data_IF_828879927933
#
_entry.id   IF_828879927933
#
_cell.length_a   1.000
_cell.length_b   1.000
_cell.length_c   1.000
_cell.angle_alpha   90.00
_cell.angle_beta   90.00
_cell.angle_gamma   90.00
#
_symmetry.space_group_name_H-M   'P 1'
#
loop_
_entity.id
_entity.type
_entity.pdbx_description
1 polymer ?
#
# COMPACT_ATOMS: atom_id res chain seq x y z
N UNK A 1 -14.95 -7.32 -23.87
CA UNK A 1 -14.59 -6.82 -24.64
C UNK A 1 -13.15 -7.13 -25.27
N UNK A 2 -12.45 -7.63 -24.64
CA UNK A 2 -11.10 -8.16 -25.25
C UNK A 2 -11.39 -9.61 -26.11
N UNK A 3 -12.64 -10.62 -26.01
CA UNK A 3 -12.77 -11.75 -26.80
C UNK A 3 -12.01 -12.70 -25.73
N UNK A 4 -11.54 -12.61 -24.79
CA UNK A 4 -11.40 -13.94 -24.09
C UNK A 4 -12.13 -13.84 -22.92
N UNK A 5 -11.85 -15.00 -22.43
CA UNK A 5 -12.42 -15.86 -21.39
C UNK A 5 -11.45 -15.38 -20.16
N UNK A 6 -12.10 -15.14 -19.35
CA UNK A 6 -11.03 -14.80 -18.06
C UNK A 6 -11.71 -16.30 -16.51
N UNK A 7 -10.24 -16.91 -16.25
CA UNK A 7 -9.85 -17.54 -15.16
C UNK A 7 -9.25 -16.70 -13.88
N UNK A 8 -9.93 -16.35 -13.21
CA UNK A 8 -9.37 -16.29 -12.01
C UNK A 8 -8.82 -16.90 -11.15
N UNK A 9 -7.13 -16.92 -10.87
CA UNK A 9 -6.86 -17.23 -9.20
C UNK A 9 -6.60 -16.45 -8.52
N UNK A 10 -7.43 -16.49 -7.74
CA UNK A 10 -7.48 -15.87 -6.75
C UNK A 10 -6.19 -15.95 -5.71
N UNK A 11 -4.95 -14.94 -5.23
CA UNK A 11 -3.89 -15.37 -3.86
C UNK A 11 -3.99 -14.19 -3.10
N UNK A 12 -3.42 -14.33 -1.41
CA UNK A 12 -4.17 -13.40 -1.08
C UNK A 12 -3.00 -12.25 -0.75
N UNK A 13 -2.22 -11.93 -1.69
CA UNK A 13 -1.55 -10.54 -1.51
C UNK A 13 -0.09 -10.52 -2.39
N UNK A 14 0.61 -9.62 -3.03
CA UNK A 14 1.34 -9.35 -4.15
C UNK A 14 2.84 -10.54 -3.60
N UNK A 15 3.11 -10.29 -2.29
CA UNK A 15 4.23 -11.26 -1.94
C UNK A 15 3.59 -13.17 -2.23
N UNK A 16 2.69 -13.68 -2.17
CA UNK A 16 1.84 -14.71 -2.39
C UNK A 16 2.16 -14.81 -4.00
N UNK A 17 1.62 -13.94 -4.81
CA UNK A 17 1.52 -13.80 -6.32
C UNK A 17 2.90 -14.24 -6.59
N UNK A 18 4.15 -13.32 -6.36
CA UNK A 18 5.30 -13.56 -6.44
C UNK A 18 5.78 -14.90 -5.79
N UNK A 19 5.58 -15.31 -4.74
CA UNK A 19 6.19 -17.16 -4.78
C UNK A 19 5.27 -17.97 -5.53
N UNK A 20 4.44 -17.37 -5.79
CA UNK A 20 3.31 -18.73 -6.80
C UNK A 20 4.08 -18.38 -7.85
N UNK A 21 4.63 -17.31 -9.12
CA UNK A 21 5.13 -17.07 -10.04
C UNK A 21 6.37 -17.99 -9.58
N UNK A 22 7.60 -18.00 -8.74
CA UNK A 22 8.70 -18.32 -8.56
C UNK A 22 8.72 -19.76 -8.72
N UNK A 23 7.66 -20.42 -7.73
CA UNK A 23 7.16 -22.18 -7.36
C UNK A 23 7.08 -22.74 -8.43
N UNK A 24 6.52 -21.69 -9.68
CA UNK A 24 6.01 -22.62 -10.73
C UNK A 24 6.94 -21.94 -11.76
N UNK A 25 8.14 -21.23 -12.28
CA UNK A 25 9.41 -20.43 -13.40
C UNK A 25 9.31 -22.02 -14.09
N UNK A 26 9.22 -21.46 -15.41
CA UNK A 26 9.31 -22.56 -16.49
C UNK A 26 7.82 -23.52 -16.70
N UNK A 27 6.80 -23.37 -16.07
CA UNK A 27 5.51 -23.83 -15.81
C UNK A 27 4.68 -22.89 -16.47
N UNK A 28 3.74 -23.20 -17.15
CA UNK A 28 2.61 -22.10 -17.65
C UNK A 28 1.63 -22.31 -16.62
N UNK A 29 1.13 -21.53 -15.57
CA UNK A 29 0.00 -21.63 -14.79
C UNK A 29 -0.94 -20.67 -15.33
N UNK A 30 -0.45 -19.47 -15.70
CA UNK A 30 -1.33 -18.29 -16.17
C UNK A 30 -0.68 -17.22 -17.24
N UNK A 31 -1.81 -16.63 -17.80
CA UNK A 31 -1.04 -15.52 -18.95
C UNK A 31 -0.72 -14.20 -18.23
N UNK A 32 -1.32 -13.87 -16.94
CA UNK A 32 -1.11 -12.76 -16.45
C UNK A 32 -1.06 -12.91 -14.90
N UNK A 33 -0.42 -11.91 -14.27
CA UNK A 33 -0.02 -11.51 -12.99
C UNK A 33 -0.55 -10.08 -12.58
N UNK A 34 -2.14 -9.88 -11.78
CA UNK A 34 -2.02 -8.46 -11.52
C UNK A 34 -1.75 -8.30 -9.52
N UNK A 35 -1.73 -7.42 -9.60
CA UNK A 35 -1.32 -7.16 -7.60
C UNK A 35 -0.11 -7.65 -7.25
N UNK A 36 1.19 -7.29 -8.19
CA UNK A 36 2.68 -7.10 -7.69
C UNK A 36 2.88 -5.43 -7.97
N UNK A 37 3.53 -5.02 -6.53
CA UNK A 37 3.87 -3.71 -6.06
C UNK A 37 5.41 -3.76 -6.51
N UNK A 38 5.52 -2.15 -6.18
CA UNK A 38 6.63 -1.79 -6.73
C UNK A 38 8.05 -2.12 -5.74
N UNK A 39 7.39 -3.23 -4.45
CA UNK A 39 8.15 -3.56 -3.32
C UNK A 39 8.64 -4.68 -4.39
N UNK A 40 7.77 -5.57 -4.80
CA UNK A 40 7.91 -7.18 -5.12
C UNK A 40 8.65 -6.97 -6.72
N UNK A 41 8.46 -6.07 -7.35
CA UNK A 41 8.10 -6.03 -8.68
C UNK A 41 9.86 -6.18 -9.39
N UNK A 42 10.92 -5.88 -8.92
CA UNK A 42 11.87 -5.95 -8.98
C UNK A 42 12.82 -7.05 -9.27
N UNK A 43 12.53 -7.90 -7.67
CA UNK A 43 12.00 -9.40 -7.53
C UNK A 43 11.93 -10.25 -8.34
N UNK A 44 10.76 -10.01 -8.87
CA UNK A 44 10.15 -10.69 -10.46
C UNK A 44 11.05 -10.57 -11.52
N UNK A 45 11.39 -9.18 -12.25
CA UNK A 45 12.23 -8.67 -13.07
C UNK A 45 13.33 -9.59 -13.24
N UNK A 46 14.35 -9.21 -11.92
CA UNK A 46 15.52 -10.30 -11.55
C UNK A 46 15.41 -11.94 -11.69
N UNK A 47 13.96 -12.32 -11.78
CA UNK A 47 14.39 -13.89 -12.00
C UNK A 47 13.47 -14.29 -13.15
N UNK A 48 13.16 -13.16 -13.93
CA UNK A 48 13.01 -13.46 -15.31
C UNK A 48 11.34 -14.10 -15.30
N UNK A 49 10.40 -13.76 -14.57
CA UNK A 49 9.26 -14.09 -14.37
C UNK A 49 8.36 -13.58 -15.57
N UNK A 50 8.43 -12.39 -16.25
CA UNK A 50 7.58 -11.48 -16.54
C UNK A 50 8.59 -11.10 -17.82
N UNK A 51 7.28 -10.96 -19.03
CA UNK A 51 7.17 -10.71 -20.85
C UNK A 51 6.76 -9.19 -20.98
N UNK A 52 7.85 -8.39 -21.57
CA UNK A 52 7.17 -7.60 -22.22
C UNK A 52 6.10 -7.36 -22.76
N UNK A 53 5.06 -6.87 -22.33
CA UNK A 53 3.37 -6.89 -22.97
C UNK A 53 4.04 -5.70 -23.79
N UNK A 54 3.05 -5.38 -24.77
CA UNK A 54 2.32 -4.44 -26.15
C UNK A 54 1.27 -3.44 -25.82
N UNK A 55 0.15 -3.89 -25.02
CA UNK A 55 -0.75 -2.67 -24.47
C UNK A 55 -0.49 -0.73 -24.87
N UNK A 56 -0.74 -0.48 -24.81
CA UNK A 56 -1.08 0.86 -25.09
C UNK A 56 -0.52 1.76 -23.51
N UNK A 57 0.36 1.87 -23.28
CA UNK A 57 1.29 2.81 -22.09
C UNK A 57 0.87 4.63 -22.24
N UNK A 58 0.41 5.35 -23.16
CA UNK A 58 1.03 6.48 -23.54
C UNK A 58 0.11 7.35 -23.08
N UNK A 59 -0.89 6.93 -22.30
CA UNK A 59 -1.67 7.65 -21.40
C UNK A 59 -1.38 7.53 -20.06
N UNK A 60 -0.41 6.81 -19.47
CA UNK A 60 -0.02 6.65 -17.85
C UNK A 60 0.91 8.03 -17.38
N UNK A 61 0.34 8.38 -16.33
CA UNK A 61 1.12 9.51 -15.01
C UNK A 61 2.75 8.98 -15.46
N UNK A 62 3.80 9.97 -15.98
CA UNK A 62 4.80 9.62 -15.69
C UNK A 62 5.22 9.13 -14.52
N UNK A 63 5.03 9.85 -13.63
CA UNK A 63 5.48 9.67 -11.88
C UNK A 63 5.20 8.20 -11.50
N UNK A 64 4.53 7.04 -12.38
CA UNK A 64 3.87 6.31 -11.70
C UNK A 64 4.40 4.81 -12.77
N UNK A 65 4.93 5.71 -14.10
CA UNK A 65 5.73 4.79 -14.82
C UNK A 65 7.23 4.32 -14.66
N UNK A 66 7.77 5.44 -13.83
CA UNK A 66 9.55 5.38 -13.13
C UNK A 66 9.29 4.25 -11.77
N UNK A 67 10.47 3.29 -12.10
CA UNK A 67 11.37 3.32 -12.65
C UNK A 67 11.24 2.08 -13.62
N UNK A 68 10.43 1.70 -14.21
CA UNK A 68 10.05 0.25 -14.61
C UNK A 68 10.01 0.38 -16.10
N UNK A 69 9.41 1.73 -16.86
CA UNK A 69 8.94 2.19 -17.99
C UNK A 69 7.99 1.62 -18.58
N UNK A 70 7.03 1.05 -17.62
CA UNK A 70 5.42 -0.06 -17.86
C UNK A 70 5.85 -0.81 -18.72
N UNK A 71 6.83 -1.62 -19.81
CA UNK A 71 6.89 -2.67 -20.39
C UNK A 71 6.59 -4.06 -20.06
N UNK A 72 7.72 -4.13 -19.09
CA UNK A 72 7.65 -5.41 -18.24
C UNK A 72 6.54 -5.54 -17.27
N UNK A 73 5.77 -4.93 -16.48
CA UNK A 73 4.85 -4.03 -15.85
C UNK A 73 4.32 -2.98 -15.84
N UNK A 74 3.16 -3.12 -16.46
CA UNK A 74 2.03 -2.20 -16.67
C UNK A 74 1.40 -1.52 -15.07
N UNK A 75 1.89 -0.09 -14.54
CA UNK A 75 1.22 0.27 -13.44
C UNK A 75 -0.59 0.45 -13.89
N UNK A 76 -1.49 -0.05 -13.10
CA UNK A 76 -2.65 -0.11 -13.66
C UNK A 76 -3.65 0.65 -12.25
N UNK A 77 -3.22 0.71 -10.75
CA UNK A 77 -3.90 1.33 -10.04
C UNK A 77 -2.28 2.56 -8.99
N UNK A 78 -2.49 3.26 -8.14
CA UNK A 78 -1.39 3.43 -7.04
C UNK A 78 -2.09 4.41 -6.00
N UNK A 79 -1.35 4.45 -4.83
CA UNK A 79 -1.78 5.14 -3.87
C UNK A 79 -0.48 5.23 -3.04
N UNK A 80 -0.53 6.37 -1.89
CA UNK A 80 0.51 6.36 -0.94
C UNK A 80 0.06 5.64 0.59
N UNK A 81 0.62 4.57 0.84
CA UNK A 81 0.53 4.19 2.60
C UNK A 81 0.56 5.20 3.43
N UNK A 82 -0.03 5.13 4.11
CA UNK A 82 -0.07 6.19 5.17
C UNK A 82 -0.39 6.12 6.74
N UNK A 83 -0.46 6.49 7.78
CA UNK A 83 -0.81 6.22 9.42
C UNK A 83 -2.53 7.23 9.12
N UNK A 84 -3.60 6.66 9.51
CA UNK A 84 -4.58 7.41 9.41
C UNK A 84 -5.06 6.71 10.71
N UNK A 85 -5.88 8.02 11.61
CA UNK A 85 -6.37 8.41 12.52
C UNK A 85 -7.68 8.52 12.79
N UNK A 86 -8.27 8.34 14.05
CA UNK A 86 -9.62 8.74 14.44
C UNK A 86 -9.53 9.68 15.01
N UNK A 87 -10.20 10.85 14.22
CA UNK A 87 -10.33 12.28 14.74
C UNK A 87 -11.18 12.62 15.99
N UNK A 88 -11.83 11.71 16.12
CA UNK A 88 -12.72 11.68 17.31
C UNK A 88 -12.12 11.38 19.12
N UNK A 89 -11.17 10.82 18.79
CA UNK A 89 -10.17 10.08 19.91
C UNK A 89 -8.73 11.19 19.43
N UNK A 90 -8.30 10.99 18.76
CA UNK A 90 -6.97 12.08 18.42
C UNK A 90 -7.15 13.16 18.31
N UNK A 91 -7.60 13.86 18.87
CA UNK A 91 -8.29 15.31 19.15
C UNK A 91 -7.41 16.34 19.46
N UNK A 92 -6.12 16.01 20.13
CA UNK A 92 -5.19 17.29 20.73
C UNK A 92 -5.95 17.42 22.14
N UNK A 93 -7.31 16.37 22.87
CA UNK A 93 -7.09 16.90 24.13
C UNK A 93 -7.64 15.51 24.75
N UNK A 94 -7.93 14.48 23.95
CA UNK A 94 -8.49 12.99 24.52
C UNK A 94 -6.57 12.05 23.97
N UNK A 95 -6.23 12.20 22.72
CA UNK A 95 -4.90 11.52 22.12
C UNK A 95 -4.20 12.83 21.61
N UNK A 96 -3.13 13.04 21.65
CA UNK A 96 -2.00 14.09 20.89
C UNK A 96 -1.94 13.62 20.17
N UNK A 97 -2.10 14.79 18.27
CA UNK A 97 -1.86 14.55 17.14
C UNK A 97 -0.64 14.07 16.85
N UNK A 98 -0.19 13.41 16.35
CA UNK A 98 1.70 12.90 16.36
C UNK A 98 2.05 14.15 15.44
N UNK A 99 3.20 14.89 15.47
CA UNK A 99 4.25 15.32 14.76
C UNK A 99 5.55 14.29 14.45
N UNK A 100 5.31 13.91 14.96
CA UNK A 100 6.28 12.59 14.36
C UNK A 100 6.27 11.37 14.92
N UNK A 101 7.02 10.67 14.02
CA UNK A 101 6.96 9.05 14.60
C UNK A 101 6.96 8.33 16.04
N UNK A 102 8.19 9.20 16.33
CA UNK A 102 8.55 8.75 17.57
C UNK A 102 7.24 9.31 18.67
N UNK A 103 6.59 10.16 18.57
CA UNK A 103 5.02 10.35 19.36
C UNK A 103 4.38 9.47 19.63
N UNK A 104 4.34 8.05 18.54
CA UNK A 104 3.82 7.11 18.45
C UNK A 104 4.14 5.93 19.95
N UNK A 105 5.66 6.12 20.18
CA UNK A 105 6.12 5.56 21.18
C UNK A 105 6.09 5.98 22.59
N UNK A 106 5.17 6.97 22.60
CA UNK A 106 4.59 7.45 24.02
C UNK A 106 3.58 6.73 24.70
N UNK A 107 3.89 6.66 26.08
CA UNK A 107 2.46 5.93 26.55
C UNK A 107 0.95 5.92 26.46
N UNK A 108 0.82 7.30 26.17
CA UNK A 108 -0.43 7.76 25.60
C UNK A 108 -0.92 6.92 24.46
N UNK A 109 -0.29 6.18 23.74
CA UNK A 109 -0.15 5.66 22.13
C UNK A 109 -0.44 3.73 23.02
N UNK A 110 -0.03 3.20 24.17
CA UNK A 110 0.03 2.09 24.15
C UNK A 110 -0.92 0.93 23.57
N UNK A 111 -0.97 0.28 22.85
CA UNK A 111 -1.52 -0.72 22.05
C UNK A 111 -2.89 -0.03 21.63
N UNK A 112 -2.55 1.24 20.81
CA UNK A 112 -3.38 2.28 19.93
C UNK A 112 -3.50 2.15 18.67
N UNK A 113 -2.00 1.94 18.26
CA UNK A 113 -1.43 1.88 16.65
C UNK A 113 -1.75 0.67 16.08
N UNK A 114 -2.26 -0.11 15.09
CA UNK A 114 -2.37 -1.62 14.44
C UNK A 114 -1.41 -1.00 13.29
N UNK A 115 -0.92 -1.55 13.10
CA UNK A 115 0.46 -1.87 11.82
C UNK A 115 0.45 -3.16 11.55
N UNK A 116 -0.43 -3.35 9.69
CA UNK A 116 0.26 -4.81 8.97
C UNK A 116 1.68 -5.74 9.14
N UNK A 117 1.58 -6.70 9.27
CA UNK A 117 3.03 -7.29 9.27
C UNK A 117 3.70 -6.94 8.01
N UNK A 118 5.11 -6.72 7.41
CA UNK A 118 5.70 -6.51 6.71
C UNK A 118 5.88 -7.85 5.84
N UNK A 119 6.06 -8.44 6.57
CA UNK A 119 6.63 -10.25 6.52
C UNK A 119 5.27 -10.71 5.25
N UNK A 120 4.05 -10.66 5.80
CA UNK A 120 2.81 -11.10 4.83
C UNK A 120 2.04 -10.22 4.57
N UNK A 121 2.22 -8.46 4.75
CA UNK A 121 1.40 -7.77 3.98
C UNK A 121 2.26 -7.04 3.20
N UNK A 122 1.56 -6.44 1.92
CA UNK A 122 1.88 -5.36 0.89
C UNK A 122 2.24 -3.95 1.77
N UNK A 123 0.93 -3.80 2.46
CA UNK A 123 0.98 -2.46 3.25
C UNK A 123 2.00 -2.40 4.00
N UNK A 124 1.94 -3.62 5.03
CA UNK A 124 2.89 -3.30 6.41
C UNK A 124 4.47 -3.40 5.45
N UNK A 125 4.45 -4.07 4.36
CA UNK A 125 5.98 -3.59 4.18
C UNK A 125 6.46 -2.40 3.21
N UNK A 126 5.49 -1.83 2.11
CA UNK A 126 5.40 -0.19 2.18
C UNK A 126 5.84 0.39 3.09
N UNK A 127 4.99 0.40 3.86
CA UNK A 127 5.25 1.37 5.45
C UNK A 127 6.81 0.50 6.23
N UNK A 128 6.75 -0.28 6.45
CA UNK A 128 8.36 -0.52 6.99
C UNK A 128 9.38 0.21 5.85
N UNK A 129 8.85 0.33 4.57
CA UNK A 129 10.36 0.77 3.78
C UNK A 129 9.90 2.28 3.70
N UNK A 130 9.03 2.89 4.01
CA UNK A 130 9.05 4.19 4.95
C UNK A 130 9.70 4.67 5.60
N UNK A 131 9.57 3.80 6.90
CA UNK A 131 10.13 4.10 8.25
C UNK A 131 12.09 3.80 7.56
N UNK A 132 12.52 3.40 7.14
CA UNK A 132 14.16 3.18 6.56
C UNK A 132 14.05 4.46 6.19
N UNK A 133 13.35 5.48 5.12
CA UNK A 133 13.85 6.58 4.68
C UNK A 133 13.42 7.51 5.69
N UNK A 134 12.50 7.46 6.35
CA UNK A 134 11.99 8.25 7.41
C UNK A 134 13.35 8.65 8.78
N UNK A 135 13.54 7.31 9.46
CA UNK A 135 14.69 7.52 10.04
C UNK A 135 16.07 8.08 9.32
N UNK A 136 16.23 7.39 8.11
CA UNK A 136 17.61 7.93 7.87
C UNK A 136 17.86 9.68 7.63
N UNK A 137 16.89 9.99 7.25
CA UNK A 137 16.49 11.56 7.25
C UNK A 137 16.03 12.44 8.37
N UNK A 138 15.60 12.01 9.69
CA UNK A 138 15.39 12.42 10.79
C UNK A 138 16.36 12.64 11.28
N UNK A 139 16.84 14.67 11.44
CA UNK A 139 17.98 15.09 11.98
C UNK A 139 18.10 15.41 13.67
N UNK A 140 16.51 15.31 13.70
CA UNK A 140 15.88 15.69 15.35
C UNK A 140 16.97 14.70 16.46
N UNK A 141 16.32 13.66 15.71
CA UNK A 141 16.60 12.11 16.05
C UNK A 141 17.56 11.21 15.42
N UNK A 142 18.92 11.21 16.01
CA UNK A 142 20.04 10.89 15.72
C UNK A 142 19.77 8.66 16.09
N UNK A 143 18.38 8.61 15.78
CA UNK A 143 18.40 7.08 16.41
C UNK A 143 18.07 6.28 14.87
N UNK A 144 17.73 5.02 14.99
CA UNK A 144 17.69 3.85 13.63
C UNK A 144 16.21 3.76 13.84
N UNK A 145 16.16 3.22 12.17
CA UNK A 145 14.47 2.78 11.99
C UNK A 145 14.40 1.39 13.25
N UNK A 146 14.86 0.58 13.27
CA UNK A 146 15.15 -0.55 14.30
C UNK A 146 14.83 -0.18 15.67
N UNK A 147 15.42 0.58 16.01
CA UNK A 147 14.95 1.47 17.46
C UNK A 147 13.55 2.04 17.38
N UNK A 148 13.23 2.56 16.73
CA UNK A 148 11.91 2.90 16.47
C UNK A 148 10.74 1.96 16.99
N UNK A 149 11.06 0.85 15.77
CA UNK A 149 10.30 -0.74 15.63
C UNK A 149 10.47 -1.09 17.39
N UNK A 150 11.31 -1.53 17.72
CA UNK A 150 11.74 -1.80 19.27
C UNK A 150 10.93 -1.22 19.95
N UNK A 151 11.04 0.08 20.34
CA UNK A 151 9.87 1.25 21.00
C UNK A 151 8.68 1.16 21.08
N UNK A 152 7.88 0.43 19.30
CA UNK A 152 6.56 0.36 18.81
C UNK A 152 6.28 -1.04 19.65
N UNK A 153 7.44 -1.68 19.64
CA UNK A 153 6.94 -3.23 20.43
C UNK A 153 6.89 -3.44 21.71
N UNK A 154 7.64 -2.38 22.43
CA UNK A 154 7.48 -2.24 23.69
C UNK A 154 6.42 -1.63 24.31
N UNK A 155 5.79 -0.84 22.83
CA UNK A 155 4.59 0.18 23.61
C UNK A 155 3.02 -0.54 22.77
N UNK A 156 2.95 -2.07 22.80
CA UNK A 156 2.28 -3.37 22.48
C UNK A 156 1.34 -2.56 21.28
N UNK A 157 2.40 -2.05 20.48
CA UNK A 157 1.73 -2.05 18.84
C UNK A 157 0.78 -3.07 18.33
N UNK A 158 0.09 -2.98 17.62
CA UNK A 158 -0.81 -4.26 17.12
C UNK A 158 -0.63 -5.06 15.82
N UNK A 159 -0.01 -5.57 15.30
CA UNK A 159 0.82 -6.45 14.77
C UNK A 159 -0.07 -7.23 14.24
N UNK A 160 -0.39 -6.98 12.74
CA UNK A 160 -1.90 -7.59 12.09
C UNK A 160 -1.05 -8.77 10.86
N UNK A 161 -1.75 -9.43 10.69
CA UNK A 161 -1.31 -10.71 9.03
C UNK A 161 -1.62 -9.82 8.13
N UNK A 162 -2.61 -9.25 7.91
CA UNK A 162 -2.63 -7.93 6.78
C UNK A 162 -3.72 -6.82 7.38
N UNK A 163 -3.69 -5.90 6.04
CA UNK A 163 -4.55 -4.82 6.21
C UNK A 163 -6.12 -5.10 6.25
N UNK A 164 -6.61 -6.11 6.14
CA UNK A 164 -8.08 -6.10 6.42
C UNK A 164 -8.38 -6.27 7.75
N UNK A 165 -7.08 -6.82 8.53
CA UNK A 165 -7.74 -7.37 9.94
C UNK A 165 -7.11 -6.08 10.69
N UNK A 166 -6.01 -5.38 11.01
CA UNK A 166 -5.49 -3.84 10.86
C UNK A 166 -6.63 -3.09 10.84
N UNK A 167 -7.54 -2.84 9.48
CA UNK A 167 -8.72 -1.40 9.43
C UNK A 167 -9.64 -2.01 9.64
N UNK A 168 -10.28 -3.12 9.36
CA UNK A 168 -11.86 -3.31 9.05
C UNK A 168 -11.57 -4.17 11.34
N UNK A 169 -10.68 -4.70 11.59
CA UNK A 169 -10.91 -5.71 12.54
C UNK A 169 -10.40 -4.32 14.23
N UNK A 170 -9.12 -4.24 13.87
CA UNK A 170 -8.92 -2.86 14.87
C UNK A 170 -8.84 -1.50 15.04
N UNK A 171 -8.52 -0.53 13.79
CA UNK A 171 -9.29 0.51 13.69
C UNK A 171 -10.69 1.15 13.98
N UNK A 172 -10.18 2.41 14.83
CA UNK A 172 -11.87 2.77 15.31
C UNK A 172 -12.44 3.69 14.40
N UNK A 173 -11.79 4.18 13.44
CA UNK A 173 -11.95 5.12 12.64
C UNK A 173 -12.38 4.44 11.09
N UNK A 174 -12.26 3.20 11.20
CA UNK A 174 -12.61 2.40 9.52
C UNK A 174 -14.09 2.12 9.47
N UNK A 175 -13.98 0.67 8.40
CA UNK A 175 -15.32 0.45 8.12
C UNK A 175 -15.81 -0.10 9.07
N UNK A 176 -15.03 -1.20 9.80
CA UNK A 176 -15.78 -2.00 11.20
C UNK A 176 -16.75 -1.06 12.19
N UNK A 177 -16.60 0.61 12.11
CA UNK A 177 -17.46 1.35 12.93
C UNK A 177 -19.04 0.76 12.41
N UNK A 178 -19.29 0.65 11.00
CA UNK A 178 -20.81 0.54 10.41
C UNK A 178 -21.01 -0.60 10.66
N UNK A 179 -20.20 -1.69 11.21
CA UNK A 179 -20.57 -2.82 11.47
C UNK A 179 -21.47 -3.24 12.88
N UNK A 180 -22.46 -3.57 13.20
CA UNK A 180 -22.83 -3.77 14.32
C UNK A 180 -22.47 -4.73 15.82
N UNK A 181 -22.09 -4.15 16.54
CA UNK A 181 -21.65 -4.48 17.73
C UNK A 181 -20.34 -4.32 17.49
N UNK A 182 -19.56 -3.83 16.47
CA UNK A 182 -17.60 -3.51 16.18
C UNK A 182 -17.95 -2.55 17.15
N UNK A 183 -16.26 -2.65 18.08
CA UNK A 183 -15.63 -2.18 19.06
C UNK A 183 -14.03 -2.30 18.47
N UNK A 184 -13.34 -1.17 18.08
CA UNK A 184 -11.77 -1.27 17.89
C UNK A 184 -11.42 -1.02 18.56
N UNK A 185 -9.98 -1.23 18.92
CA UNK A 185 -8.84 -1.40 20.09
C UNK A 185 -7.68 -0.37 19.58
N UNK A 186 -7.72 0.06 18.34
CA UNK A 186 -6.55 0.72 17.81
C UNK A 186 -7.11 2.16 17.23
N UNK A 187 -6.48 3.23 17.73
CA UNK A 187 -6.94 5.01 17.30
C UNK A 187 -6.09 5.57 15.86
N UNK A 188 -4.91 4.66 15.60
CA UNK A 188 -4.39 4.80 14.64
C UNK A 188 -4.07 3.53 13.94
N UNK A 189 -4.02 3.66 12.52
CA UNK A 189 -3.88 2.68 11.51
C UNK A 189 -3.08 2.78 10.55
N UNK A 190 -2.50 2.14 10.03
CA UNK A 190 -1.43 1.76 8.77
C UNK A 190 -2.01 1.65 7.73
N UNK A 191 -2.91 2.30 6.98
CA UNK A 191 -3.37 2.00 5.66
C UNK A 191 -2.80 3.08 4.28
N UNK A 192 -4.69 3.57 3.50
CA UNK A 192 -4.00 4.08 2.56
C UNK A 192 -4.26 6.12 3.12
N UNK A 193 -3.62 7.05 2.28
CA UNK A 193 -3.60 8.38 3.24
C UNK A 193 -5.04 8.82 2.51
N UNK A 194 -6.03 8.53 1.39
CA UNK A 194 -7.32 8.24 0.76
C UNK A 194 -8.34 7.24 1.32
N UNK A 195 -7.84 6.26 2.63
CA UNK A 195 -9.42 5.63 2.63
C UNK A 195 -10.36 6.63 3.38
N UNK A 196 -9.88 8.06 3.89
CA UNK A 196 -10.75 8.93 4.76
C UNK A 196 -11.45 9.14 3.68
N UNK A 197 -11.12 9.04 2.10
CA UNK A 197 -12.08 9.88 1.18
C UNK A 197 -12.72 8.58 1.25
N UNK A 198 -12.20 7.58 0.62
CA UNK A 198 -13.21 6.21 0.57
C UNK A 198 -14.20 5.85 1.75
N UNK A 199 -14.02 6.42 3.16
CA UNK A 199 -15.14 6.18 3.64
C UNK A 199 -16.21 7.17 3.67
N UNK A 200 -15.75 8.50 3.28
CA UNK A 200 -16.64 9.47 2.81
C UNK A 200 -17.64 9.29 2.08
N UNK A 201 -17.01 8.55 0.24
CA UNK A 201 -17.68 8.19 -0.29
C UNK A 201 -19.04 7.39 -0.02
N UNK A 202 -18.94 6.46 0.59
CA UNK A 202 -19.16 5.49 1.33
C UNK A 202 -20.84 5.85 1.64
N UNK A 203 -20.13 6.86 2.93
CA UNK A 203 -20.74 7.29 3.98
C UNK A 203 -21.42 8.34 4.05
N UNK A 204 -21.74 9.14 2.68
CA UNK A 204 -22.85 10.23 2.25
C UNK A 204 -22.10 11.42 2.96
N UNK A 205 -20.53 11.28 2.57
CA UNK A 205 -19.84 12.81 2.38
C UNK A 205 -19.65 12.90 3.89
N UNK A 206 -19.22 11.93 4.79
CA UNK A 206 -18.72 12.00 6.37
C UNK A 206 -17.69 10.46 6.72
N UNK A 207 -16.83 11.21 7.28
CA UNK A 207 -15.36 10.47 7.76
C UNK A 207 -15.46 11.00 9.07
N UNK A 208 -14.88 9.91 10.03
CA UNK A 208 -14.09 10.44 11.46
C UNK A 208 -12.84 9.98 11.17
N UNK A 209 -12.30 9.69 10.10
CA UNK A 209 -10.69 9.33 9.72
C UNK A 209 -10.36 10.35 9.30
N UNK A 210 -8.85 10.56 9.30
CA UNK A 210 -8.07 11.24 8.54
C UNK A 210 -6.71 10.97 8.58
N UNK A 211 -5.95 11.14 7.70
CA UNK A 211 -4.32 10.93 7.15
C UNK A 211 -3.33 11.58 8.12
N UNK A 212 -2.50 11.04 8.42
CA UNK A 212 -0.83 11.71 8.81
C UNK A 212 -0.52 12.17 7.69
N UNK A 213 -0.03 13.31 7.76
CA UNK A 213 0.89 13.69 6.36
C UNK A 213 2.47 14.04 7.62
N UNK A 214 3.15 13.08 7.44
CA UNK A 214 4.53 13.22 8.12
C UNK A 214 5.40 13.52 6.53
N UNK A 215 6.21 14.40 6.60
CA UNK A 215 7.38 14.07 5.94
C UNK A 215 8.07 12.52 5.69
N UNK A 216 8.38 11.94 4.63
CA UNK A 216 8.70 10.68 4.40
C UNK A 216 8.26 9.68 5.39
N UNK A 217 7.43 9.33 5.85
CA UNK A 217 6.51 8.55 6.90
C UNK A 217 5.34 7.87 5.89
N UNK A 218 5.09 8.70 4.26
CA UNK A 218 4.31 7.76 3.14
C UNK A 218 5.06 7.14 2.61
N UNK A 219 4.72 6.23 1.72
CA UNK A 219 5.43 5.28 0.87
C UNK A 219 4.60 5.28 -0.42
N UNK A 220 5.03 5.59 -1.69
CA UNK A 220 4.68 5.41 -2.93
C UNK A 220 3.83 4.40 -3.20
N UNK A 221 2.90 3.74 -3.30
CA UNK A 221 3.21 2.09 -3.63
C UNK A 221 2.12 2.27 -5.16
N UNK A 222 2.51 1.54 -6.21
CA UNK A 222 1.94 1.21 -7.61
C UNK A 222 1.94 -0.37 -7.42
N UNK A 223 0.89 -0.46 -8.23
CA UNK A 223 0.19 -1.71 -8.24
C UNK A 223 0.18 -2.11 -10.21
N UNK A 224 1.07 -3.36 -10.04
CA UNK A 224 1.11 -3.84 -11.36
C UNK A 224 0.03 -5.11 -12.25
N UNK A 225 0.54 -4.91 -13.72
CA UNK A 225 -0.39 -5.96 -14.30
C UNK A 225 0.75 -6.25 -15.40
N UNK A 226 0.40 -8.07 -15.65
CA UNK A 226 2.31 -8.34 -15.88
C UNK A 226 2.39 -9.42 -16.64
N UNK A 227 2.51 -9.61 -18.11
CA UNK A 227 2.07 -10.73 -18.74
C UNK A 227 3.50 -11.74 -18.18
N UNK A 228 3.11 -12.97 -17.99
CA UNK A 228 4.03 -14.31 -17.39
C UNK A 228 4.67 -14.79 -18.33
N UNK A 229 6.22 -14.89 -18.45
CA UNK A 229 6.86 -15.70 -19.10
C UNK A 229 5.46 -17.26 -19.34
N UNK A 230 5.71 -17.54 -20.74
CA UNK A 230 5.41 -18.62 -21.42
C UNK A 230 3.94 -18.48 -21.65
N UNK A 231 3.34 -17.56 -21.31
CA UNK A 231 1.77 -17.67 -20.99
C UNK A 231 1.15 -16.71 -22.64
N UNK A 232 0.19 -16.77 -22.59
CA UNK A 232 -0.47 -16.59 -23.75
C UNK A 232 -0.33 -14.23 -24.27
N UNK A 233 0.66 -13.98 -24.14
CA UNK A 233 1.09 -13.05 -24.32
C UNK A 233 -0.21 -11.69 -25.00
N UNK A 234 -0.89 -12.31 -25.82
CA UNK A 234 -1.91 -11.38 -26.88
C UNK A 234 -2.69 -11.21 -25.55
N UNK A 235 -3.50 -12.18 -25.07
CA UNK A 235 -4.26 -12.28 -24.37
C UNK A 235 -3.84 -11.01 -22.95
N UNK A 236 -3.09 -11.67 -22.73
CA UNK A 236 -2.34 -10.31 -21.52
C UNK A 236 -2.55 -9.17 -21.62
N UNK A 237 -1.83 -8.88 -22.83
CA UNK A 237 -1.60 -7.43 -23.41
C UNK A 237 -3.01 -6.99 -23.85
N UNK A 238 -4.10 -7.39 -24.06
CA UNK A 238 -5.20 -6.93 -24.07
C UNK A 238 -6.10 -6.78 -23.20
N UNK A 239 -6.02 -7.76 -22.24
CA UNK A 239 -6.43 -7.38 -20.73
C UNK A 239 -5.77 -6.76 -19.60
N UNK A 240 -4.52 -5.99 -20.17
CA UNK A 240 -3.46 -5.10 -19.55
C UNK A 240 -4.10 -3.58 -20.15
N UNK A 241 -4.22 -3.60 -21.50
CA UNK A 241 -5.15 -2.29 -22.58
C UNK A 241 -6.43 -1.86 -21.92
N UNK A 242 -7.25 -3.44 -21.47
CA UNK A 242 -8.56 -2.53 -21.16
C UNK A 242 -8.31 -2.08 -19.21
N UNK A 243 -7.23 -3.05 -18.90
CA UNK A 243 -7.49 -1.82 -17.71
C UNK A 243 -7.02 -0.73 -17.45
N UNK A 244 -6.39 -0.33 -18.70
CA UNK A 244 -6.11 1.04 -18.92
C UNK A 244 -7.15 1.98 -19.71
N UNK A 245 -8.28 1.60 -20.02
CA UNK A 245 -9.63 2.35 -20.47
C UNK A 245 -9.57 3.58 -19.37
N UNK A 246 -10.27 4.39 -20.43
CA UNK A 246 -11.04 5.43 -19.28
C UNK A 246 -12.10 4.62 -18.49
N UNK A 247 -12.68 4.00 -19.19
CA UNK A 247 -14.13 3.57 -18.76
C UNK A 247 -14.00 2.66 -17.64
N UNK A 248 -12.45 1.81 -17.09
CA UNK A 248 -12.29 0.97 -16.19
C UNK A 248 -11.37 1.83 -15.21
N UNK A 249 -10.15 2.55 -15.66
CA UNK A 249 -8.90 3.19 -14.65
C UNK A 249 -9.61 4.15 -14.31
N UNK A 250 -10.28 5.02 -14.65
CA UNK A 250 -11.15 6.13 -14.07
C UNK A 250 -12.32 5.73 -12.62
N UNK A 251 -12.38 4.82 -12.82
CA UNK A 251 -13.05 4.24 -11.60
C UNK A 251 -12.57 3.48 -10.72
N UNK A 252 -10.93 3.50 -10.59
CA UNK A 252 -10.16 2.59 -9.70
C UNK A 252 -10.24 2.82 -8.05
N UNK A 253 -10.69 4.60 -7.80
CA UNK A 253 -10.99 5.17 -6.96
C UNK A 253 -12.29 4.92 -6.09
N UNK A 254 -13.51 4.53 -6.77
CA UNK A 254 -14.33 3.95 -6.35
C UNK A 254 -14.89 2.81 -6.21
N UNK A 255 -14.48 1.67 -7.31
CA UNK A 255 -14.30 0.49 -7.36
C UNK A 255 -13.26 -0.33 -6.54
N UNK A 256 -11.65 0.07 -6.80
CA UNK A 256 -10.70 -0.60 -6.30
C UNK A 256 -9.98 0.06 -5.02
N UNK A 257 -10.74 1.05 -4.91
CA UNK A 257 -9.98 2.01 -3.36
C UNK A 257 -8.38 2.77 -3.44
N UNK A 258 -7.84 2.63 -5.34
CA UNK A 258 -6.75 2.91 -4.81
C UNK A 258 -7.13 4.38 -6.14
N UNK A 259 -5.91 5.04 -6.40
CA UNK A 259 -5.87 6.51 -7.58
C UNK A 259 -5.69 5.31 -8.81
N UNK A 260 -6.39 6.35 -9.98
CA UNK A 260 -5.88 6.09 -11.72
C UNK A 260 -4.78 6.40 -11.94
N UNK A 261 -4.08 5.50 -12.74
CA UNK A 261 -2.95 5.93 -13.27
C UNK A 261 -2.75 6.95 -14.39
N UNK A 262 -4.01 7.13 -14.83
CA UNK A 262 -4.08 8.18 -16.32
C UNK A 262 -3.41 9.39 -15.93
N UNK A 263 -2.94 9.96 -17.06
CA UNK A 263 -3.17 11.32 -17.01
C UNK A 263 -4.81 12.07 -16.95
N UNK A 264 -4.25 13.15 -16.87
CA UNK A 264 -5.87 14.37 -16.50
C UNK A 264 -6.97 13.56 -15.56
N UNK A 265 -6.48 12.43 -14.86
CA UNK A 265 -7.84 12.15 -14.11
C UNK A 265 -7.71 12.27 -12.67
N UNK A 266 -8.46 13.29 -12.35
CA UNK A 266 -8.71 13.70 -10.61
C UNK A 266 -9.35 12.83 -9.66
N UNK A 267 -8.73 12.56 -8.47
CA UNK A 267 -10.16 12.26 -7.37
C UNK A 267 -11.17 12.60 -7.60
N UNK A 268 -12.33 11.69 -7.63
CA UNK A 268 -13.72 12.00 -7.09
C UNK A 268 -14.00 13.55 -6.15
N UNK A 269 -14.90 14.26 -6.73
CA UNK A 269 -15.24 15.36 -5.69
C UNK A 269 -16.51 14.66 -5.07
N UNK A 270 -17.56 14.34 -5.81
CA UNK A 270 -18.72 13.43 -5.26
C UNK A 270 -18.34 12.47 -4.36
N UNK A 271 -19.08 12.10 -2.85
CA UNK A 271 -19.28 12.09 -1.55
C UNK A 271 -18.38 12.78 -1.03
N UNK A 272 -17.40 13.46 -1.09
CA UNK A 272 -16.52 14.10 -0.23
C UNK A 272 -15.18 13.23 -0.59
N UNK A 273 -14.90 12.44 -1.50
CA UNK A 273 -13.71 11.67 -1.60
C UNK A 273 -12.08 12.42 -1.84
N UNK A 274 -12.34 13.26 -2.59
CA UNK A 274 -11.09 14.26 -2.76
C UNK A 274 -10.91 15.36 -1.52
N UNK A 275 -11.69 15.86 -1.11
CA UNK A 275 -11.41 16.44 0.19
C UNK A 275 -11.42 15.73 1.56
N UNK A 276 -11.04 14.42 1.38
CA UNK A 276 -11.44 13.53 3.02
C UNK A 276 -9.72 12.89 2.13
N UNK A 277 -9.12 12.58 1.36
CA UNK A 277 -8.35 12.03 0.75
C UNK A 277 -6.74 12.57 0.69
N UNK A 278 -5.55 12.32 1.34
CA UNK A 278 -4.05 13.34 1.59
C UNK A 278 -3.77 12.95 0.43
N UNK A 279 -3.01 13.64 -0.20
CA UNK A 279 -1.86 13.42 -1.16
C UNK A 279 -0.21 13.76 0.08
N UNK A 280 0.68 12.89 -0.12
CA UNK A 280 1.38 13.25 0.96
C UNK A 280 2.67 14.25 0.43
N UNK A 281 2.61 15.54 1.18
CA UNK A 281 3.61 16.79 1.04
C UNK A 281 4.96 16.20 0.44
N UNK A 282 5.07 15.14 0.85
CA UNK A 282 7.07 13.90 1.00
C UNK A 282 6.60 12.91 1.12
N UNK A 283 6.70 11.79 0.17
CA UNK A 283 6.75 10.48 0.14
C UNK A 283 8.37 10.41 0.89
N UNK A 284 8.52 8.84 1.29
CA UNK A 284 9.86 7.97 1.58
C UNK A 284 10.25 7.86 -0.04
N UNK A 285 11.45 8.19 0.25
CA UNK A 285 11.99 8.29 -1.57
C UNK A 285 13.51 6.75 -1.46
N UNK A 286 13.18 5.51 -1.58
CA UNK A 286 14.07 4.76 -1.34
C UNK A 286 13.50 3.75 -2.98
N UNK A 287 14.77 3.56 -3.67
CA UNK A 287 14.56 3.35 -5.08
C UNK A 287 14.49 2.15 -4.89
N UNK A 288 13.53 1.08 -6.08
CA UNK A 288 13.67 -0.33 -6.53
C UNK A 288 14.48 -0.85 -6.05
N UNK A 289 15.68 -0.71 -6.40
CA UNK A 289 16.79 -1.19 -6.44
C UNK A 289 17.12 -1.35 -4.86
N UNK A 290 16.68 -0.43 -3.93
CA UNK A 290 17.61 -0.38 -2.91
C UNK A 290 16.96 -1.54 -2.37
N UNK A 291 15.14 -1.44 -2.21
CA UNK A 291 14.17 -2.30 -1.95
C UNK A 291 14.72 -3.30 -2.41
N UNK A 292 15.22 -4.11 -3.71
CA UNK A 292 14.63 -5.27 -3.95
C UNK A 292 16.56 -5.65 -3.61
N UNK A 293 17.66 -4.74 -3.16
CA UNK A 293 18.51 -5.56 -2.64
C UNK A 293 18.36 -5.47 -1.19
N UNK A 294 18.10 -4.71 -0.20
CA UNK A 294 18.11 -4.74 1.58
C UNK A 294 16.59 -5.37 1.94
N UNK A 295 15.62 -5.68 1.35
CA UNK A 295 14.22 -6.08 1.79
C UNK A 295 14.16 -7.56 2.64
N UNK A 296 15.44 -8.53 2.05
CA UNK A 296 15.57 -9.34 2.90
C UNK A 296 16.24 -9.06 4.37
N UNK A 297 17.45 -8.31 4.61
CA UNK A 297 17.92 -8.00 5.46
C UNK A 297 17.03 -6.77 6.50
N UNK A 298 15.93 -6.16 5.68
CA UNK A 298 15.17 -5.13 6.68
C UNK A 298 14.24 -6.18 7.34
N UNK A 299 13.71 -7.07 6.75
CA UNK A 299 12.95 -7.73 7.17
C UNK A 299 13.39 -8.29 8.78
N UNK A 300 14.70 -9.14 8.76
CA UNK A 300 15.51 -9.99 9.23
C UNK A 300 15.25 -8.99 10.56
N UNK A 301 15.79 -7.57 10.41
CA UNK A 301 16.17 -6.28 11.14
C UNK A 301 14.72 -5.92 11.88
N UNK A 302 14.19 -6.19 11.22
CA UNK A 302 12.69 -5.59 11.94
C UNK A 302 11.71 -6.63 12.81
N UNK A 303 11.88 -8.18 12.61
CA UNK A 303 11.84 -9.64 13.08
C UNK A 303 12.54 -9.36 14.66
N UNK A 304 14.34 -9.24 14.49
CA UNK A 304 15.11 -8.48 15.72
C UNK A 304 14.73 -7.49 16.46
N UNK A 305 14.10 -6.57 15.92
CA UNK A 305 13.58 -5.16 16.60
C UNK A 305 12.36 -5.87 17.38
N UNK A 306 11.34 -5.93 17.19
CA UNK A 306 9.95 -6.57 17.15
C UNK A 306 10.14 -7.81 18.42
N UNK A 307 11.38 -8.85 18.39
CA UNK A 307 11.67 -9.16 19.69
C UNK A 307 11.94 -8.93 20.31
N UNK A 308 13.19 -7.97 20.23
CA UNK A 308 14.29 -7.60 21.62
C UNK A 308 13.35 -6.34 22.27
N UNK A 309 11.96 -6.52 22.40
CA UNK A 309 10.83 -5.52 23.48
C UNK A 309 10.74 -6.16 24.67
#
# INVERSE_FOLDING_TARGET
QTGYDINLMKLDDAGSVLSHLMQHKGVQIADLAIGLDNTYLQTAIDNQLLWEHFANISNIKSEVLEPYNGRLAAPFDHGYMCLNYDTEIVDGENLTVPTSLWDLTNEEWNGKVAIPSPETSSPGRAFMTATVDYFANDEDNQTDWTDWWTAMSANDAIITTGWSEAYETHYTGGYGEYTEGYVGDAHMVVSYCHSPGVESWYNGNWTKSAALDLPRAAFHQVEYASAIEGGNLDAASAFIEYLLTEEVNTKMPTENFMYSVLNDTDLPEDGGYRYHSTVPTMAANVSANDIALNMESWLEDWNDAMVAA
#
